data_IF_005983287960
#
_entry.id   IF_005983287960
#
_cell.length_a   1.000
_cell.length_b   1.000
_cell.length_c   1.000
_cell.angle_alpha   90.00
_cell.angle_beta   90.00
_cell.angle_gamma   90.00
#
_symmetry.space_group_name_H-M   'P 1'
#
loop_
_entity.id
_entity.type
_entity.pdbx_description
1 polymer ?
#
# COMPACT_ATOMS: atom_id res chain seq x y z
N UNK A 1 0.91 -6.94 -3.12
CA UNK A 1 -0.35 -5.31 -3.25
C UNK A 1 -1.30 -5.47 -2.62
N UNK A 2 -1.90 -4.73 -2.38
CA UNK A 2 -3.29 -4.05 -1.62
C UNK A 2 -3.90 -3.34 -2.65
N UNK A 3 -5.36 -3.51 -2.75
CA UNK A 3 -5.60 -2.72 -4.27
C UNK A 3 -7.58 -2.76 -3.26
N UNK A 4 -8.16 -1.47 -3.73
CA UNK A 4 -9.91 -1.64 -3.23
C UNK A 4 -10.49 -2.24 -4.91
N UNK A 5 -9.80 -2.36 -6.30
CA UNK A 5 -11.12 -2.44 -7.11
C UNK A 5 -12.21 -1.44 -7.38
N UNK A 6 -12.95 -2.05 -6.81
CA UNK A 6 -14.20 -1.10 -7.15
C UNK A 6 -15.13 -0.20 -5.62
N UNK A 7 -13.91 0.85 -5.57
CA UNK A 7 -14.35 0.81 -3.97
C UNK A 7 -15.76 1.65 -3.55
N UNK A 8 -16.94 1.98 -4.45
CA UNK A 8 -18.22 2.67 -4.64
C UNK A 8 -18.45 1.56 -4.72
N UNK A 9 -18.35 0.19 -4.85
CA UNK A 9 -19.70 -1.37 -4.93
C UNK A 9 -19.25 -1.69 -3.54
N UNK A 10 -17.74 -1.88 -3.18
CA UNK A 10 -17.51 -2.74 -2.03
C UNK A 10 -17.68 -2.04 -0.90
N UNK A 11 -17.40 -0.62 -0.69
CA UNK A 11 -18.24 0.29 0.46
C UNK A 11 -16.86 -0.04 1.32
N UNK A 12 -15.71 0.77 0.35
CA UNK A 12 -14.31 1.11 1.28
C UNK A 12 -12.91 1.32 0.04
N UNK A 13 -12.53 2.27 0.27
CA UNK A 13 -11.45 2.91 -0.21
C UNK A 13 -9.99 1.42 0.27
N UNK A 14 -8.90 2.08 -0.66
CA UNK A 14 -7.64 0.98 -0.42
C UNK A 14 -7.26 1.40 1.10
N UNK A 15 -7.37 2.25 1.91
CA UNK A 15 -7.35 2.41 3.22
C UNK A 15 -8.26 1.70 4.03
N UNK A 16 -9.30 1.32 4.09
CA UNK A 16 -10.43 0.64 4.19
C UNK A 16 -9.67 -0.97 4.17
N UNK A 17 -9.32 -1.11 3.14
CA UNK A 17 -8.76 -2.63 2.78
C UNK A 17 -7.41 -3.00 3.33
N UNK A 18 -6.73 -1.62 3.35
CA UNK A 18 -5.39 -1.98 4.79
C UNK A 18 -5.80 -2.33 6.06
N UNK A 19 -6.78 -1.58 7.11
CA UNK A 19 -7.16 -1.67 7.68
C UNK A 19 -7.29 -2.79 8.03
N UNK A 20 -8.61 -3.45 7.41
CA UNK A 20 -9.49 -4.89 7.30
C UNK A 20 -8.34 -6.00 7.12
N UNK A 21 -7.14 -6.48 6.41
CA UNK A 21 -6.34 -7.08 6.10
C UNK A 21 -5.43 -6.98 7.42
N UNK A 22 -5.35 -6.33 7.73
CA UNK A 22 -4.00 -5.76 9.44
C UNK A 22 -5.26 -6.15 10.30
N UNK A 23 -6.20 -6.50 10.42
CA UNK A 23 -7.23 -6.24 11.50
C UNK A 23 -7.16 -7.87 11.30
N UNK A 24 -7.19 -8.72 10.03
CA UNK A 24 -7.91 -10.37 9.92
C UNK A 24 -6.83 -11.05 10.02
N UNK A 25 -5.61 -10.73 9.79
CA UNK A 25 -4.27 -11.69 9.17
C UNK A 25 -3.23 -10.68 10.38
N UNK A 26 -3.80 -9.83 11.24
CA UNK A 26 -2.67 -10.13 12.02
C UNK A 26 -1.70 -9.19 11.30
N UNK A 27 -1.27 -8.11 10.56
CA UNK A 27 -0.06 -7.23 9.95
C UNK A 27 0.34 -6.84 10.76
N UNK A 28 1.84 -6.42 10.62
CA UNK A 28 2.48 -5.54 11.17
C UNK A 28 2.80 -4.52 10.29
N UNK A 29 2.96 -3.82 11.02
CA UNK A 29 3.23 -2.30 10.05
C UNK A 29 4.54 -2.38 8.50
N UNK A 30 5.29 -3.41 9.42
CA UNK A 30 6.56 -3.90 8.34
C UNK A 30 5.57 -4.15 7.24
N UNK A 31 4.71 -5.31 7.40
CA UNK A 31 4.16 -6.17 6.74
C UNK A 31 3.17 -5.29 5.35
N UNK A 32 2.64 -4.30 6.45
CA UNK A 32 1.85 -3.35 5.33
C UNK A 32 2.26 -2.43 4.43
N UNK A 33 3.46 -2.18 5.24
CA UNK A 33 4.53 -1.54 4.18
C UNK A 33 4.96 -1.77 3.19
N UNK A 34 5.53 -3.09 3.36
CA UNK A 34 5.96 -3.68 2.32
C UNK A 34 4.72 -4.49 1.19
N UNK A 35 3.55 -4.30 1.29
CA UNK A 35 2.25 -3.94 0.45
C UNK A 35 2.07 -2.71 -0.27
N UNK A 36 2.40 -1.45 0.17
CA UNK A 36 3.13 -0.62 -0.14
C UNK A 36 4.32 -0.24 -1.12
N UNK A 37 5.15 -0.72 -0.35
CA UNK A 37 6.30 -0.23 -1.37
C UNK A 37 6.06 -1.58 -2.74
N UNK A 38 5.78 -2.68 -2.25
CA UNK A 38 5.15 -3.75 -4.03
C UNK A 38 4.24 -2.81 -4.70
N UNK A 39 3.09 -2.03 -4.46
CA UNK A 39 2.44 -1.35 -5.29
C UNK A 39 2.91 -0.26 -5.86
N UNK A 40 4.07 0.60 -5.12
CA UNK A 40 4.49 1.76 -5.99
C UNK A 40 5.79 0.71 -7.23
N UNK A 41 6.72 0.03 -6.62
CA UNK A 41 7.76 -0.88 -7.40
C UNK A 41 6.48 -1.42 -9.03
N UNK A 42 5.38 -2.33 -8.86
CA UNK A 42 4.98 -2.92 -9.23
C UNK A 42 4.53 -1.72 -10.70
N UNK A 43 4.00 -0.33 -10.04
CA UNK A 43 3.61 0.12 -10.91
C UNK A 43 4.12 1.12 -12.52
N UNK A 44 3.27 1.20 -13.82
CA UNK A 44 3.91 1.42 -14.19
C UNK A 44 3.96 3.31 -14.45
N UNK A 45 4.64 3.62 -13.55
CA UNK A 45 5.07 4.99 -12.97
C UNK A 45 6.67 5.11 -13.68
N UNK A 46 6.79 6.38 -14.00
CA UNK A 46 8.56 6.00 -14.67
C UNK A 46 9.58 5.93 -13.54
N UNK A 47 10.60 5.58 -13.18
CA UNK A 47 11.59 4.86 -12.31
C UNK A 47 12.21 5.80 -11.57
N UNK A 48 12.14 7.21 -11.64
CA UNK A 48 12.45 8.04 -11.02
C UNK A 48 11.37 8.71 -10.01
N UNK A 49 10.11 8.36 -10.44
CA UNK A 49 8.55 8.29 -9.43
C UNK A 49 8.97 7.39 -8.48
N UNK A 50 9.13 6.70 -9.17
CA UNK A 50 9.19 5.40 -7.92
C UNK A 50 9.87 5.46 -6.41
N UNK A 51 11.12 5.58 -7.15
CA UNK A 51 12.30 5.82 -6.14
C UNK A 51 11.73 7.31 -5.37
N UNK A 52 11.10 8.15 -6.05
CA UNK A 52 10.95 9.47 -5.08
C UNK A 52 9.63 8.38 -3.78
N UNK A 53 9.08 8.16 -4.23
CA UNK A 53 7.63 7.71 -3.57
C UNK A 53 8.34 6.43 -2.40
N UNK A 54 8.93 5.60 -2.81
CA UNK A 54 10.07 4.33 -1.78
C UNK A 54 10.41 5.39 -0.99
N UNK A 55 11.42 6.50 -1.38
CA UNK A 55 11.97 7.04 -0.38
C UNK A 55 10.89 7.79 0.70
N UNK A 56 9.96 8.66 0.36
CA UNK A 56 8.88 8.77 1.10
C UNK A 56 8.30 8.09 2.17
N UNK A 57 7.93 6.88 1.72
CA UNK A 57 7.92 5.51 2.55
C UNK A 57 8.49 4.95 3.60
N UNK A 58 10.05 5.17 2.87
CA UNK A 58 10.69 4.55 3.54
C UNK A 58 11.29 5.77 4.70
N UNK A 59 10.99 6.86 4.66
CA UNK A 59 11.15 8.26 5.40
C UNK A 59 10.32 8.11 6.56
N UNK A 60 8.38 7.53 6.41
CA UNK A 60 7.70 7.67 6.99
C UNK A 60 7.55 6.12 8.26
N UNK A 61 8.61 5.01 7.91
CA UNK A 61 9.13 4.09 8.42
C UNK A 61 9.79 4.23 9.48
N UNK A 62 10.36 5.44 9.88
CA UNK A 62 11.61 5.76 10.29
C UNK A 62 11.06 6.83 11.82
#
# INVERSE_FOLDING_TARGET
TINSDDPAYFGGYVADNYLAVAAALGLSREELARCARNSLEASFAPEDQKQAWVSELDVYLT
#
